data_IF_441279797801
#
_entry.id   IF_441279797801
#
_cell.length_a   1.000
_cell.length_b   1.000
_cell.length_c   1.000
_cell.angle_alpha   90.00
_cell.angle_beta   90.00
_cell.angle_gamma   90.00
#
_symmetry.space_group_name_H-M   'P 1'
#
loop_
_entity.id
_entity.type
_entity.pdbx_description
1 polymer ?
#
# COMPACT_ATOMS: atom_id res chain seq x y z
N UNK A 1 -50.46 1.64 8.91
CA UNK A 1 -50.78 0.84 7.79
C UNK A 1 -48.57 0.96 7.35
N UNK A 2 -47.87 0.42 8.02
CA UNK A 2 -46.56 0.32 7.41
C UNK A 2 -46.18 -0.32 6.48
N UNK A 3 -45.79 0.19 5.16
CA UNK A 3 -45.74 -0.36 4.01
C UNK A 3 -44.60 -1.73 3.96
N UNK A 4 -45.10 -3.21 3.82
CA UNK A 4 -43.74 -3.96 3.92
C UNK A 4 -42.94 -3.75 3.18
N UNK A 5 -42.83 -3.19 1.96
CA UNK A 5 -41.42 -2.84 1.33
C UNK A 5 -40.70 -2.14 1.54
N UNK A 6 -40.81 -1.32 2.63
CA UNK A 6 -39.67 -0.30 3.06
C UNK A 6 -38.63 -1.10 3.59
N UNK A 7 -38.95 -2.57 4.52
CA UNK A 7 -38.70 -2.95 5.25
C UNK A 7 -37.18 -4.04 4.87
N UNK A 8 -37.71 -4.15 3.70
CA UNK A 8 -36.70 -5.05 2.54
C UNK A 8 -35.80 -4.36 2.23
N UNK A 9 -35.89 -3.08 1.79
CA UNK A 9 -34.67 -2.52 1.10
C UNK A 9 -33.40 -2.22 1.80
N UNK A 10 -33.59 -2.06 3.18
CA UNK A 10 -32.23 -1.68 3.98
C UNK A 10 -31.97 -3.03 4.00
N UNK A 11 -32.30 -3.94 4.80
CA UNK A 11 -31.85 -5.12 4.66
C UNK A 11 -31.18 -5.52 3.53
N UNK A 12 -31.64 -5.66 2.18
CA UNK A 12 -30.90 -5.74 0.98
C UNK A 12 -29.41 -5.26 1.08
N UNK A 13 -29.81 -3.63 1.23
CA UNK A 13 -28.33 -2.63 1.72
C UNK A 13 -27.43 -3.32 2.59
N UNK A 14 -28.05 -3.96 3.40
CA UNK A 14 -26.76 -4.15 4.69
C UNK A 14 -26.39 -5.80 4.30
N UNK A 15 -27.00 -6.14 3.30
CA UNK A 15 -26.63 -7.96 3.25
C UNK A 15 -25.59 -7.74 1.88
N UNK A 16 -25.96 -6.71 0.97
CA UNK A 16 -25.19 -6.55 -0.17
C UNK A 16 -24.13 -5.76 0.24
N UNK A 17 -23.79 -4.64 1.12
CA UNK A 17 -22.78 -3.88 0.96
C UNK A 17 -21.49 -4.63 1.27
N UNK A 18 -20.29 -3.92 0.55
CA UNK A 18 -18.99 -4.85 0.25
C UNK A 18 -17.98 -4.92 1.12
N UNK A 19 -18.68 -3.29 1.83
CA UNK A 19 -17.87 -2.89 3.12
C UNK A 19 -18.60 -3.47 4.03
N UNK A 20 -17.56 -4.35 5.50
CA UNK A 20 -17.76 -4.70 6.51
C UNK A 20 -18.32 -3.56 7.43
N UNK A 21 -19.66 -3.91 7.94
CA UNK A 21 -20.38 -3.35 8.90
C UNK A 21 -20.53 -3.78 10.39
N UNK A 22 -20.39 -3.00 11.19
CA UNK A 22 -20.49 -3.57 13.02
C UNK A 22 -21.19 -2.83 13.55
N UNK A 23 -22.19 -3.17 14.21
CA UNK A 23 -22.47 -2.61 15.13
C UNK A 23 -22.31 -2.92 16.69
N UNK A 24 -21.95 -1.79 17.79
CA UNK A 24 -21.65 -2.64 18.95
C UNK A 24 -23.02 -1.40 19.79
N UNK A 25 -23.12 -1.88 20.96
CA UNK A 25 -23.62 -1.22 22.62
C UNK A 25 -22.53 -0.56 23.18
N UNK A 26 -22.65 0.99 23.38
CA UNK A 26 -22.65 1.46 24.78
C UNK A 26 -21.05 0.28 25.72
N UNK A 27 -21.88 -0.53 25.84
CA UNK A 27 -20.76 -1.83 26.28
C UNK A 27 -20.19 -2.58 25.76
N UNK A 28 -19.18 -2.25 24.25
CA UNK A 28 -19.03 -2.43 23.12
C UNK A 28 -18.96 -3.92 22.99
N UNK A 29 -20.42 -4.43 23.33
CA UNK A 29 -21.21 -5.68 22.66
C UNK A 29 -21.56 -5.65 21.32
N UNK A 30 -21.38 -6.71 20.83
CA UNK A 30 -21.68 -6.78 18.75
C UNK A 30 -23.33 -6.92 19.41
N UNK A 31 -23.58 -5.34 18.56
CA UNK A 31 -25.45 -6.08 18.19
C UNK A 31 -25.70 -6.41 16.33
N UNK A 32 -24.99 -6.41 15.82
CA UNK A 32 -25.34 -6.14 14.70
C UNK A 32 -23.84 -6.64 13.89
N UNK A 33 -23.68 -7.50 12.39
CA UNK A 33 -22.92 -7.72 11.63
C UNK A 33 -23.47 -7.83 10.39
N UNK A 34 -22.72 -7.38 9.21
CA UNK A 34 -23.20 -7.89 8.00
C UNK A 34 -22.22 -8.94 7.42
N UNK A 35 -22.50 -9.47 6.34
CA UNK A 35 -21.88 -10.66 5.61
C UNK A 35 -20.46 -10.47 5.38
N UNK A 36 -20.25 -9.08 4.78
CA UNK A 36 -19.00 -8.25 4.44
C UNK A 36 -18.26 -8.73 5.88
N UNK A 37 -18.63 -8.06 7.17
CA UNK A 37 -17.60 -8.05 7.97
C UNK A 37 -17.45 -9.66 8.63
N UNK A 38 -18.12 -10.59 8.33
CA UNK A 38 -18.16 -12.02 8.40
C UNK A 38 -17.26 -12.94 7.57
N UNK A 39 -17.25 -12.34 6.27
CA UNK A 39 -16.18 -12.69 5.46
C UNK A 39 -14.64 -11.97 5.62
N UNK A 40 -14.42 -10.73 5.69
CA UNK A 40 -13.29 -10.34 6.32
C UNK A 40 -12.40 -10.10 7.32
N UNK A 41 -13.71 -10.86 8.62
CA UNK A 41 -12.83 -11.37 9.96
C UNK A 41 -12.91 -12.98 9.89
N UNK A 42 -13.30 -13.84 9.14
CA UNK A 42 -13.61 -14.94 8.83
C UNK A 42 -14.21 -15.52 10.56
N UNK A 43 -15.44 -14.79 10.57
CA UNK A 43 -16.28 -15.26 11.92
C UNK A 43 -17.52 -15.17 11.18
N UNK A 44 -18.37 -16.27 11.87
CA UNK A 44 -20.19 -16.39 11.92
C UNK A 44 -21.09 -15.20 12.55
N UNK A 45 -21.57 -14.86 12.13
CA UNK A 45 -22.61 -13.57 12.30
C UNK A 45 -23.72 -14.02 13.81
N UNK A 46 -23.64 -15.28 13.72
CA UNK A 46 -24.96 -15.89 14.80
C UNK A 46 -23.86 -15.74 15.98
N UNK A 47 -22.43 -16.54 15.99
CA UNK A 47 -21.59 -16.86 17.04
C UNK A 47 -21.16 -15.62 17.62
N UNK A 48 -20.90 -14.63 17.18
CA UNK A 48 -20.18 -13.32 17.31
C UNK A 48 -21.69 -12.03 18.35
N UNK A 49 -22.33 -12.12 17.92
CA UNK A 49 -23.89 -11.13 18.17
C UNK A 49 -23.95 -11.84 19.97
N UNK A 50 -23.94 -10.38 20.41
CA UNK A 50 -23.73 -10.64 21.92
C UNK A 50 -22.47 -10.51 22.54
N UNK A 51 -21.39 -11.20 21.65
CA UNK A 51 -20.10 -11.04 22.17
C UNK A 51 -19.62 -10.02 22.73
N UNK A 52 -17.94 -9.61 22.68
CA UNK A 52 -17.57 -8.88 23.67
C UNK A 52 -16.78 -8.17 21.86
N UNK A 53 -16.69 -6.89 21.28
CA UNK A 53 -16.24 -6.69 20.21
C UNK A 53 -14.61 -7.04 20.30
N UNK A 54 -14.29 -6.65 21.03
CA UNK A 54 -12.75 -6.97 21.47
C UNK A 54 -12.02 -8.39 20.99
N UNK A 55 -13.28 -9.67 20.87
CA UNK A 55 -12.53 -10.91 20.24
C UNK A 55 -12.27 -11.19 19.24
N UNK A 56 -13.31 -9.94 18.83
CA UNK A 56 -12.56 -9.82 17.17
C UNK A 56 -11.80 -8.64 16.09
N UNK A 57 -11.77 -7.73 17.45
CA UNK A 57 -10.99 -6.59 17.00
C UNK A 57 -9.77 -6.47 17.89
N UNK A 58 -8.44 -6.30 17.35
CA UNK A 58 -7.66 -5.98 18.12
C UNK A 58 -7.09 -4.87 19.17
N UNK A 59 -8.04 -3.99 18.70
CA UNK A 59 -8.29 -2.61 19.70
C UNK A 59 -9.74 -2.04 19.93
N UNK A 60 -10.27 -1.60 20.95
CA UNK A 60 -11.27 -0.61 21.20
C UNK A 60 -11.37 0.60 21.11
N UNK A 61 -9.83 1.31 20.96
CA UNK A 61 -9.83 2.93 21.07
C UNK A 61 -10.59 3.85 19.72
N UNK A 62 -10.55 3.11 19.22
CA UNK A 62 -11.38 3.98 18.03
C UNK A 62 -12.99 4.18 18.13
N UNK A 63 -13.78 3.14 18.97
CA UNK A 63 -15.10 2.99 19.76
C UNK A 63 -15.64 3.74 20.42
N UNK A 64 -14.52 3.92 21.35
CA UNK A 64 -14.61 4.89 22.53
C UNK A 64 -13.66 5.97 22.57
N UNK A 65 -13.38 6.22 21.71
CA UNK A 65 -12.99 7.90 21.14
C UNK A 65 -14.08 8.32 20.90
N UNK A 66 -14.90 7.63 19.81
CA UNK A 66 -16.08 7.81 19.05
C UNK A 66 -17.36 8.21 19.92
N UNK A 67 -17.62 7.10 21.38
CA UNK A 67 -18.36 7.52 21.92
C UNK A 67 -18.08 8.78 22.86
N UNK A 68 -16.92 8.80 23.71
CA UNK A 68 -16.94 9.76 24.56
C UNK A 68 -16.74 10.98 23.88
N UNK A 69 -15.82 11.82 22.81
CA UNK A 69 -16.12 12.69 22.20
C UNK A 69 -17.36 12.79 21.35
N UNK A 70 -18.53 12.51 21.01
CA UNK A 70 -19.74 12.56 20.12
C UNK A 70 -18.77 13.00 18.30
N UNK A 71 -18.04 11.79 18.15
CA UNK A 71 -16.91 12.46 16.77
C UNK A 71 -16.98 11.20 16.16
N UNK A 72 -17.24 11.26 14.74
CA UNK A 72 -16.76 10.58 13.39
C UNK A 72 -15.26 10.40 13.58
N UNK A 73 -14.58 9.04 14.31
CA UNK A 73 -13.20 8.86 13.71
C UNK A 73 -13.20 8.08 12.60
N UNK A 74 -12.22 8.50 11.79
CA UNK A 74 -11.67 7.95 10.65
C UNK A 74 -10.30 7.17 10.90
N UNK A 75 -9.77 6.19 10.92
CA UNK A 75 -8.57 5.57 11.01
C UNK A 75 -8.39 4.24 9.75
N UNK A 76 -6.97 3.86 9.63
CA UNK A 76 -6.15 2.91 9.08
C UNK A 76 -6.04 2.17 10.31
N UNK A 77 -6.29 0.70 9.97
CA UNK A 77 -5.71 -0.06 10.84
C UNK A 77 -4.98 -1.68 10.21
N UNK A 78 -4.08 -1.92 10.62
CA UNK A 78 -4.29 -3.41 9.68
C UNK A 78 -4.53 -4.75 11.13
N UNK A 79 -5.32 -5.35 10.69
CA UNK A 79 -5.63 -6.68 11.74
C UNK A 79 -4.51 -7.77 11.08
N UNK A 80 -3.34 -8.00 11.71
CA UNK A 80 -2.43 -9.02 10.82
C UNK A 80 -2.99 -10.32 11.12
N UNK A 81 -3.45 -10.76 12.29
CA UNK A 81 -4.16 -12.20 12.15
C UNK A 81 -5.28 -12.57 11.41
N UNK A 82 -5.92 -11.22 10.49
CA UNK A 82 -6.40 -11.67 9.49
C UNK A 82 -6.11 -11.27 8.00
N UNK A 83 -4.52 -11.05 7.98
CA UNK A 83 -3.75 -10.26 6.98
C UNK A 83 -4.69 -9.38 5.96
N UNK A 84 -5.51 -8.59 6.77
CA UNK A 84 -6.38 -7.49 6.61
C UNK A 84 -5.82 -5.97 7.11
N UNK A 85 -6.18 -5.12 5.84
CA UNK A 85 -5.81 -3.45 5.92
C UNK A 85 -7.35 -3.01 5.49
N UNK A 86 -7.48 -2.38 6.65
CA UNK A 86 -8.92 -1.58 6.63
C UNK A 86 -9.13 -0.26 7.16
N UNK A 87 -9.63 0.62 6.01
CA UNK A 87 -10.02 1.75 6.64
C UNK A 87 -11.49 2.45 7.28
N UNK A 88 -11.29 2.50 8.31
CA UNK A 88 -12.50 2.42 9.29
C UNK A 88 -13.29 3.73 9.55
N UNK A 89 -14.47 3.57 9.52
CA UNK A 89 -15.25 4.74 10.05
C UNK A 89 -16.55 4.59 11.07
N UNK A 90 -15.45 5.17 12.42
CA UNK A 90 -16.34 4.94 13.80
C UNK A 90 -17.52 6.23 13.94
N UNK A 91 -18.86 5.99 14.35
CA UNK A 91 -19.45 6.86 14.78
C UNK A 91 -20.42 6.46 15.59
N UNK A 92 -21.17 7.36 16.86
CA UNK A 92 -21.95 7.18 17.70
C UNK A 92 -23.17 7.57 17.05
N UNK A 93 -24.30 6.66 17.19
CA UNK A 93 -25.75 6.69 17.14
C UNK A 93 -26.46 6.95 18.66
N UNK A 94 -26.49 8.42 19.18
CA UNK A 94 -26.83 8.83 20.52
C UNK A 94 -28.03 8.13 21.26
N UNK A 95 -29.37 8.36 19.90
CA UNK A 95 -30.63 8.21 19.75
C UNK A 95 -31.12 6.80 19.79
N UNK A 96 -29.98 5.64 19.94
CA UNK A 96 -29.81 4.42 19.38
C UNK A 96 -29.16 3.72 21.03
N UNK A 97 -28.23 4.56 21.29
CA UNK A 97 -27.00 3.96 22.25
C UNK A 97 -26.60 3.55 21.90
N UNK A 98 -26.21 3.07 20.62
CA UNK A 98 -24.95 2.31 19.91
C UNK A 98 -23.84 2.71 19.11
N UNK A 99 -22.13 2.63 18.74
CA UNK A 99 -21.72 2.65 17.86
C UNK A 99 -21.29 1.71 16.77
N UNK A 100 -21.78 2.47 15.76
CA UNK A 100 -21.33 1.92 14.26
C UNK A 100 -19.60 1.84 13.99
N UNK A 101 -19.57 1.01 12.85
CA UNK A 101 -18.04 1.06 12.43
C UNK A 101 -18.30 0.41 10.89
N UNK A 102 -17.83 1.33 10.02
CA UNK A 102 -18.15 0.52 8.60
C UNK A 102 -16.31 1.02 8.09
N UNK A 103 -16.34 -0.52 7.66
CA UNK A 103 -14.66 -1.21 7.21
C UNK A 103 -14.41 -1.07 5.85
N UNK A 104 -13.77 -0.87 5.41
CA UNK A 104 -13.36 -0.56 3.71
C UNK A 104 -12.33 -1.84 3.60
N UNK A 105 -11.79 -2.81 2.98
CA UNK A 105 -10.81 -3.78 2.96
C UNK A 105 -9.98 -2.77 2.07
N UNK A 106 -8.73 -2.55 1.93
CA UNK A 106 -8.13 -1.78 1.12
C UNK A 106 -6.88 -2.74 0.82
N UNK A 107 -6.54 -4.29 1.50
CA UNK A 107 -5.55 -4.47 1.43
C UNK A 107 -5.04 -5.22 0.13
N UNK A 108 -5.44 -5.62 -1.01
CA UNK A 108 -5.70 -5.73 -2.62
C UNK A 108 -4.85 -4.67 -3.09
N UNK A 109 -5.67 -3.36 -2.88
CA UNK A 109 -5.16 -2.35 -3.06
C UNK A 109 -3.80 -1.62 -2.80
N UNK A 110 -3.17 -2.28 -2.13
CA UNK A 110 -2.17 -2.15 -1.16
C UNK A 110 -1.05 -2.63 -1.49
N UNK A 111 -1.56 -4.32 -1.93
CA UNK A 111 -0.43 -4.91 -2.66
C UNK A 111 0.20 -4.99 -3.94
N UNK A 112 -1.30 -4.44 -4.81
CA UNK A 112 -0.84 -3.87 -5.99
C UNK A 112 -0.16 -2.62 -6.22
N UNK A 113 -0.08 -1.92 -5.14
CA UNK A 113 0.89 -0.60 -5.12
C UNK A 113 2.01 -0.53 -4.22
N UNK A 114 2.22 -1.46 -3.53
CA UNK A 114 4.08 -2.71 -3.28
C UNK A 114 4.22 -3.21 -4.71
N UNK A 115 3.78 -3.70 -5.23
CA UNK A 115 4.27 -4.56 -6.06
C UNK A 115 4.29 -3.38 -7.15
N UNK A 116 3.59 -2.58 -7.90
CA UNK A 116 4.21 -1.81 -8.52
C UNK A 116 5.23 -0.82 -8.29
N UNK A 117 5.18 -0.19 -7.27
CA UNK A 117 6.56 0.32 -6.45
C UNK A 117 8.01 -0.32 -6.62
N UNK A 118 7.32 -1.73 -6.25
CA UNK A 118 8.84 -2.40 -6.55
C UNK A 118 9.45 -2.71 -7.94
N UNK A 119 8.27 -2.84 -8.80
CA UNK A 119 8.95 -3.02 -10.27
C UNK A 119 9.54 -1.90 -10.88
N UNK A 120 8.95 -0.27 -10.05
CA UNK A 120 9.65 1.04 -10.80
C UNK A 120 11.39 1.08 -9.97
N UNK A 121 11.28 0.48 -8.98
CA UNK A 121 12.57 0.60 -8.23
C UNK A 121 13.36 -0.17 -9.01
N UNK A 122 12.75 -1.35 -9.11
CA UNK A 122 13.66 -2.31 -9.69
C UNK A 122 14.52 -2.03 -11.52
N UNK A 123 13.43 -1.50 -11.98
CA UNK A 123 13.79 -0.85 -13.12
C UNK A 123 14.83 0.27 -13.16
N UNK A 124 15.09 1.45 -12.60
CA UNK A 124 15.32 2.50 -12.20
C UNK A 124 16.46 1.65 -11.80
N UNK A 125 16.95 1.26 -10.95
CA UNK A 125 18.53 0.36 -11.39
C UNK A 125 19.27 -0.26 -11.87
N UNK A 126 18.08 -0.95 -12.97
CA UNK A 126 18.58 -1.37 -13.94
C UNK A 126 19.34 -0.58 -14.98
N UNK A 127 18.11 0.74 -15.44
CA UNK A 127 18.85 1.93 -15.90
C UNK A 127 20.47 2.62 -15.46
N UNK A 128 20.60 2.42 -14.07
CA UNK A 128 21.42 2.61 -13.69
C UNK A 128 22.69 1.81 -14.15
N UNK A 129 22.55 0.30 -13.93
CA UNK A 129 23.95 -0.28 -14.07
C UNK A 129 23.90 -0.44 -15.94
N UNK A 130 22.85 -0.46 -16.37
CA UNK A 130 23.10 0.19 -18.53
C UNK A 130 24.28 1.76 -18.45
N UNK A 131 24.30 2.42 -17.66
CA UNK A 131 24.52 3.69 -17.71
C UNK A 131 25.75 3.85 -17.04
N UNK A 132 25.94 2.96 -16.02
CA UNK A 132 27.71 2.36 -15.46
C UNK A 132 28.20 2.02 -16.65
N UNK A 133 27.46 0.80 -16.96
CA UNK A 133 28.13 -0.07 -18.16
C UNK A 133 28.57 0.76 -19.11
N UNK A 134 27.81 1.75 -20.10
CA UNK A 134 28.03 2.67 -20.69
C UNK A 134 29.14 3.76 -20.31
N UNK A 135 29.56 3.87 -18.98
CA UNK A 135 30.68 4.84 -18.94
C UNK A 135 31.73 3.80 -18.72
N UNK A 136 32.03 2.64 -18.47
CA UNK A 136 32.78 1.77 -18.62
C UNK A 136 33.69 1.79 -19.96
N UNK A 137 32.81 1.27 -20.91
CA UNK A 137 32.66 1.31 -22.40
C UNK A 137 33.32 2.80 -22.87
N UNK A 138 32.96 3.83 -22.27
CA UNK A 138 33.36 5.28 -22.88
C UNK A 138 34.77 5.33 -22.08
N UNK A 139 35.45 4.70 -20.99
CA UNK A 139 36.44 5.27 -20.47
C UNK A 139 37.73 3.84 -21.25
N UNK A 140 37.18 2.64 -21.47
CA UNK A 140 37.60 1.90 -22.27
C UNK A 140 38.31 2.52 -23.85
N UNK A 141 36.93 3.04 -24.28
CA UNK A 141 37.09 3.89 -25.96
C UNK A 141 38.39 5.32 -25.40
N UNK A 142 37.96 5.73 -24.46
CA UNK A 142 39.06 7.40 -24.32
C UNK A 142 40.33 6.65 -23.93
N UNK A 143 40.41 5.21 -23.26
CA UNK A 143 41.85 4.82 -23.03
C UNK A 143 42.60 4.40 -24.10
N UNK A 144 41.98 3.61 -25.28
CA UNK A 144 42.42 2.92 -26.17
C UNK A 144 42.49 4.09 -27.36
N UNK A 145 42.00 5.28 -27.27
CA UNK A 145 42.35 6.50 -28.34
C UNK A 145 43.36 7.74 -27.70
N UNK A 146 43.76 7.50 -26.18
CA UNK A 146 45.01 8.08 -25.87
C UNK A 146 46.15 7.20 -25.83
N UNK A 147 46.63 5.89 -25.92
CA UNK A 147 47.31 5.23 -26.49
C UNK A 147 47.68 5.17 -27.79
N UNK A 148 46.56 5.36 -28.73
CA UNK A 148 46.57 5.26 -29.94
C UNK A 148 46.89 6.68 -30.72
N UNK A 149 47.22 7.37 -29.97
CA UNK A 149 47.44 9.20 -30.03
C UNK A 149 48.87 9.81 -29.63
N UNK A 150 48.87 8.76 -28.63
CA UNK A 150 50.45 8.33 -28.28
C UNK A 150 51.15 7.90 -28.68
N UNK A 151 51.27 6.90 -29.45
CA UNK A 151 51.79 5.78 -30.72
C UNK A 151 52.26 6.72 -31.86
N UNK A 152 51.59 7.41 -32.28
CA UNK A 152 51.04 8.35 -33.08
C UNK A 152 52.08 9.36 -33.22
N UNK A 153 51.98 10.06 -32.37
CA UNK A 153 53.06 11.07 -31.53
C UNK A 153 54.57 10.95 -31.96
N UNK A 154 54.93 9.36 -31.18
CA UNK A 154 55.76 8.94 -31.15
C UNK A 154 56.46 8.77 -32.40
N UNK A 155 55.73 8.14 -33.28
CA UNK A 155 56.11 7.24 -34.95
C UNK A 155 56.53 8.62 -35.17
N UNK A 156 55.68 10.14 -35.13
CA UNK A 156 55.80 11.05 -35.91
C UNK A 156 56.97 11.94 -35.88
N UNK A 157 57.30 12.06 -34.52
CA UNK A 157 58.41 12.48 -33.83
C UNK A 157 59.86 11.76 -34.28
N UNK A 158 59.97 10.64 -34.65
CA UNK A 158 60.86 10.03 -34.89
C UNK A 158 61.10 10.66 -36.25
N UNK A 159 60.20 10.49 -37.30
CA UNK A 159 60.34 10.74 -38.60
C UNK A 159 60.95 12.55 -38.65
N UNK A 160 60.13 13.37 -37.79
CA UNK A 160 61.03 14.68 -37.56
C UNK A 160 62.24 14.97 -37.50
N UNK A 161 62.86 14.05 -36.25
CA UNK A 161 64.65 13.46 -35.91
C UNK A 161 64.88 13.17 -36.92
N UNK A 162 64.45 12.27 -37.91
CA UNK A 162 65.23 11.66 -39.33
C UNK A 162 65.76 12.93 -40.02
N UNK A 163 64.56 13.23 -40.27
CA UNK A 163 64.71 14.39 -41.14
C UNK A 163 65.53 15.96 -40.96
N UNK A 164 65.37 16.16 -39.59
CA UNK A 164 66.32 17.28 -39.54
C UNK A 164 67.91 16.68 -39.30
N UNK A 165 67.98 15.06 -38.98
CA UNK A 165 69.57 14.36 -39.21
C UNK A 165 70.38 14.22 -41.01
N UNK A 166 69.30 14.61 -42.05
CA UNK A 166 69.68 14.46 -43.62
C UNK A 166 70.12 16.12 -43.90
N UNK A 167 69.89 17.23 -42.95
CA UNK A 167 70.13 18.29 -43.13
C UNK A 167 71.49 19.27 -42.91
N UNK A 168 72.05 18.03 -42.28
CA UNK A 168 73.55 18.78 -41.80
C UNK A 168 74.72 17.41 -42.56
#
# INVERSE_FOLDING_TARGET
>A
MSDPHSNHLWQLLWDYDPNGLIVVDANFYVKLVNPAFCTMFQVNGDDIIGQPASTILDSMDDFQQAWDKDMVVRQTREYPSYNLFVKQVVFSIEEEGVIACIMVDFSHELSQRRELQKLKRDTIRKVNEVVDHQMKVVQEIAGLLGETTAETKVSLLKIIQMLEKEVL
#
